data_IF_569098509858
#
_entry.id   IF_569098509858
#
_cell.length_a   1.000
_cell.length_b   1.000
_cell.length_c   1.000
_cell.angle_alpha   90.00
_cell.angle_beta   90.00
_cell.angle_gamma   90.00
#
_symmetry.space_group_name_H-M   'P 1'
#
loop_
_entity.id
_entity.type
_entity.pdbx_description
1 polymer ?
#
# COMPACT_ATOMS: atom_id res chain seq x y z
N UNK A 1 9.98 25.82 -2.92
CA UNK A 1 9.16 24.72 -3.02
C UNK A 1 10.15 23.81 -2.61
N UNK A 2 9.54 23.30 -1.17
CA UNK A 2 10.63 22.18 -0.62
C UNK A 2 10.60 20.76 -1.18
N UNK A 3 11.98 20.33 -1.58
CA UNK A 3 11.52 18.55 -2.33
C UNK A 3 11.61 17.87 -1.41
N UNK A 4 11.22 16.31 -1.04
CA UNK A 4 12.05 15.43 0.27
C UNK A 4 11.87 14.28 -1.05
N UNK A 5 13.19 13.68 -0.90
CA UNK A 5 13.45 12.22 -0.92
C UNK A 5 13.14 11.10 -0.45
N UNK A 6 12.61 10.37 -0.99
CA UNK A 6 12.68 8.52 0.03
C UNK A 6 13.52 7.95 -0.38
N UNK A 7 14.57 7.76 0.62
CA UNK A 7 15.39 7.07 0.61
C UNK A 7 15.66 5.22 -0.18
N UNK A 8 16.44 5.31 -0.97
CA UNK A 8 16.13 3.85 -1.85
C UNK A 8 16.68 3.03 -1.15
N UNK A 9 17.37 2.89 0.49
CA UNK A 9 17.62 2.04 1.52
C UNK A 9 16.21 1.55 1.69
N UNK A 10 15.31 2.43 1.93
CA UNK A 10 14.02 2.15 2.72
C UNK A 10 12.90 1.91 1.81
N UNK A 11 12.88 2.09 0.46
CA UNK A 11 11.98 1.25 -0.91
C UNK A 11 12.43 -0.06 -0.85
N UNK A 12 14.41 -0.56 -1.04
CA UNK A 12 14.72 -2.17 -0.79
C UNK A 12 14.31 -2.52 0.58
N UNK A 13 14.35 -1.74 1.52
CA UNK A 13 13.91 -2.82 3.04
C UNK A 13 12.28 -2.79 2.74
N UNK A 14 11.48 -1.80 2.27
CA UNK A 14 9.34 -2.67 2.00
C UNK A 14 9.35 -3.45 0.79
N UNK A 15 10.42 -3.86 0.10
CA UNK A 15 10.52 -4.45 -0.52
C UNK A 15 10.86 -6.41 -0.03
N UNK A 16 11.61 -6.07 0.43
CA UNK A 16 12.67 -7.44 0.59
C UNK A 16 11.76 -7.70 2.18
N UNK A 17 11.49 -6.96 3.21
CA UNK A 17 10.48 -7.28 4.29
C UNK A 17 9.68 -7.94 4.30
N UNK A 18 8.69 -7.27 3.88
CA UNK A 18 6.93 -7.40 3.63
C UNK A 18 6.59 -7.65 2.60
N UNK A 19 7.12 -7.99 1.41
CA UNK A 19 6.50 -8.59 -0.01
C UNK A 19 7.30 -9.46 -0.17
N UNK A 20 8.72 -9.61 0.30
CA UNK A 20 9.83 -10.75 -0.41
C UNK A 20 10.48 -10.71 -1.56
N UNK A 21 11.05 -11.68 -1.79
CA UNK A 21 11.84 -11.60 -3.13
C UNK A 21 10.60 -12.25 -4.28
N UNK A 22 9.58 -11.38 -4.65
CA UNK A 22 8.66 -11.67 -5.65
C UNK A 22 9.27 -10.65 -6.91
N UNK A 23 8.93 -10.89 -8.17
CA UNK A 23 9.25 -9.79 -9.14
C UNK A 23 7.91 -9.05 -9.11
N UNK A 24 7.55 -8.64 -8.03
CA UNK A 24 6.38 -7.21 -8.43
C UNK A 24 6.58 -6.65 -7.48
N UNK A 25 7.20 -5.26 -7.63
CA UNK A 25 7.44 -3.99 -6.89
C UNK A 25 6.13 -3.74 -6.03
N UNK A 26 6.72 -2.84 -4.43
CA UNK A 26 5.27 -2.43 -3.99
C UNK A 26 4.70 -0.99 -4.90
N UNK A 27 3.03 -1.13 -4.76
CA UNK A 27 2.75 -0.13 -5.14
C UNK A 27 3.06 1.22 -4.23
N UNK A 28 3.17 2.64 -4.98
CA UNK A 28 3.42 3.54 -4.35
C UNK A 28 2.25 3.85 -3.05
N UNK A 29 1.50 3.50 -2.80
CA UNK A 29 -0.33 3.46 -1.93
C UNK A 29 0.69 2.75 -0.81
N UNK A 30 1.38 1.77 -0.94
CA UNK A 30 2.20 0.44 0.37
C UNK A 30 3.32 1.41 0.34
N UNK A 31 4.08 2.01 0.09
CA UNK A 31 5.12 2.73 0.15
C UNK A 31 4.70 4.12 0.92
N UNK A 32 3.80 4.64 0.54
CA UNK A 32 3.51 5.58 1.65
C UNK A 32 2.89 5.14 3.01
N UNK A 33 2.12 3.80 3.02
CA UNK A 33 1.79 3.54 4.11
C UNK A 33 2.81 2.77 5.21
N UNK A 34 3.97 2.43 5.01
CA UNK A 34 4.93 1.99 5.25
C UNK A 34 5.65 3.18 5.74
N UNK A 35 5.92 4.11 5.01
CA UNK A 35 6.74 5.24 5.49
C UNK A 35 5.90 5.82 6.49
N UNK A 36 4.74 6.22 6.16
CA UNK A 36 3.88 6.81 7.36
C UNK A 36 3.86 6.19 8.94
N UNK A 37 3.86 4.60 8.51
CA UNK A 37 4.49 3.78 10.18
C UNK A 37 5.63 3.91 10.59
N UNK A 38 6.48 4.39 9.75
CA UNK A 38 7.90 4.78 10.19
C UNK A 38 8.14 6.75 11.29
N UNK A 39 6.79 7.29 10.98
CA UNK A 39 7.13 8.43 10.58
C UNK A 39 6.35 9.26 11.74
N UNK A 40 5.11 8.45 12.03
CA UNK A 40 3.77 8.93 12.41
C UNK A 40 3.47 7.97 13.72
N UNK A 41 2.62 8.11 15.29
CA UNK A 41 2.38 7.74 15.92
C UNK A 41 0.79 7.07 15.56
N UNK A 42 0.62 7.28 14.97
CA UNK A 42 -0.89 6.73 14.45
C UNK A 42 -0.95 7.06 13.23
N UNK A 43 -1.80 5.63 12.35
CA UNK A 43 -2.27 5.49 10.75
C UNK A 43 -3.49 5.47 10.23
N UNK A 44 -4.37 6.08 10.01
CA UNK A 44 -5.40 6.02 9.12
C UNK A 44 -5.22 5.72 7.45
N UNK A 45 -6.28 4.64 7.09
CA UNK A 45 -5.71 4.30 5.94
C UNK A 45 -7.53 4.72 5.22
N UNK A 46 -7.45 5.39 4.41
CA UNK A 46 -8.58 5.52 3.11
C UNK A 46 -8.69 4.96 1.78
N UNK A 47 -9.43 4.37 0.90
CA UNK A 47 -9.12 4.31 -0.49
C UNK A 47 -7.74 3.02 -0.81
N UNK A 48 -7.68 2.16 0.55
CA UNK A 48 -6.68 1.54 0.02
C UNK A 48 -6.77 -0.06 -0.15
N UNK A 49 -8.71 -0.11 0.00
CA UNK A 49 -9.17 -1.70 0.03
C UNK A 49 -10.18 -1.56 -1.29
N UNK A 50 -10.23 -2.98 -1.68
CA UNK A 50 -11.06 -3.19 -3.57
C UNK A 50 -12.22 -3.58 -2.56
N UNK A 51 -13.01 -3.19 -3.59
CA UNK A 51 -14.65 -2.88 -3.91
C UNK A 51 -15.03 -4.32 -2.82
N UNK A 52 -16.53 -4.37 -3.06
CA UNK A 52 -17.00 -5.99 -2.11
C UNK A 52 -16.60 -6.74 -3.56
N UNK A 53 -16.24 -6.74 -4.89
CA UNK A 53 -16.33 -7.45 -5.77
C UNK A 53 -15.04 -7.84 -5.92
N UNK A 54 -13.89 -7.37 -5.22
CA UNK A 54 -12.37 -7.50 -5.39
C UNK A 54 -11.86 -6.87 -6.50
N UNK A 55 -12.59 -5.86 -7.06
CA UNK A 55 -12.08 -5.35 -8.20
C UNK A 55 -10.73 -3.71 -7.78
N UNK A 56 -10.38 -3.16 -8.41
CA UNK A 56 -9.32 -2.42 -8.39
C UNK A 56 -9.90 -1.37 -9.37
N UNK A 57 -9.97 0.21 -9.04
CA UNK A 57 -10.27 1.72 -9.59
C UNK A 57 -9.95 2.51 -8.64
N UNK A 58 -9.66 3.70 -8.78
CA UNK A 58 -10.00 4.53 -8.81
C UNK A 58 -11.33 5.07 -7.88
N UNK A 59 -11.03 5.88 -7.15
CA UNK A 59 -12.72 6.50 -7.16
C UNK A 59 -13.27 7.35 -8.47
N UNK A 60 -12.34 7.97 -9.00
CA UNK A 60 -13.13 8.54 -9.97
C UNK A 60 -13.32 7.74 -11.60
N UNK A 61 -12.91 6.99 -11.51
CA UNK A 61 -12.69 5.80 -12.36
C UNK A 61 -14.57 5.96 -12.98
N UNK A 62 -14.72 6.31 -13.86
CA UNK A 62 -16.25 6.27 -14.59
C UNK A 62 -16.70 4.47 -14.77
N UNK A 63 -15.50 3.47 -15.02
CA UNK A 63 -15.43 2.08 -15.69
C UNK A 63 -13.82 1.75 -14.50
N UNK A 64 -14.39 0.25 -14.45
CA UNK A 64 -13.37 -0.61 -13.96
C UNK A 64 -12.00 -0.98 -14.86
N UNK A 65 -11.07 -0.26 -14.92
CA UNK A 65 -9.98 -0.49 -15.66
C UNK A 65 -9.22 -0.92 -15.27
N UNK A 66 -8.91 -0.85 -14.19
CA UNK A 66 -7.16 -0.59 -12.88
C UNK A 66 -6.84 -2.28 -13.55
N UNK A 67 -5.47 -2.60 -14.92
CA UNK A 67 -4.68 -3.54 -14.88
C UNK A 67 -3.58 -3.27 -13.86
N UNK A 68 -2.99 -3.18 -13.22
CA UNK A 68 -1.60 -3.50 -13.16
C UNK A 68 -1.19 -4.79 -13.01
N UNK A 69 -0.33 -4.69 -14.24
CA UNK A 69 0.74 -5.90 -13.74
C UNK A 69 2.16 -5.87 -13.28
N UNK A 70 2.65 -4.79 -12.85
CA UNK A 70 3.68 -4.53 -12.12
C UNK A 70 3.66 -4.70 -10.71
N UNK A 71 2.49 -4.88 -9.93
CA UNK A 71 2.31 -4.85 -8.39
C UNK A 71 1.41 -5.71 -7.72
N UNK A 72 1.52 -7.00 -7.11
CA UNK A 72 0.70 -7.73 -6.74
C UNK A 72 -0.72 -6.91 -5.37
N UNK A 73 -1.46 -6.42 -5.78
CA UNK A 73 -2.45 -6.10 -4.76
C UNK A 73 -2.91 -6.59 -3.42
N UNK A 74 -2.79 -7.91 -3.98
CA UNK A 74 -3.37 -9.77 -2.97
C UNK A 74 -2.29 -9.25 -1.82
N UNK A 75 -0.99 -9.90 -2.31
CA UNK A 75 0.36 -9.62 -1.59
C UNK A 75 0.29 -8.21 -0.14
N UNK A 76 -0.09 -6.88 -1.28
CA UNK A 76 0.05 -5.93 -0.12
C UNK A 76 -1.16 -6.20 0.87
N UNK A 77 -2.50 -6.26 0.70
CA UNK A 77 -3.70 -5.90 1.08
C UNK A 77 -3.68 -7.36 2.35
N UNK A 78 -2.99 -8.64 2.17
CA UNK A 78 -2.77 -9.28 3.25
C UNK A 78 -1.86 -8.89 4.27
N UNK A 79 -1.10 -8.00 4.29
CA UNK A 79 -0.17 -7.58 4.84
C UNK A 79 -0.89 -6.34 5.37
N UNK A 80 -1.61 -5.73 4.89
CA UNK A 80 -2.47 -4.45 5.67
C UNK A 80 -3.96 -4.74 6.39
N UNK A 81 -4.52 -5.90 6.02
CA UNK A 81 -5.08 -6.82 6.64
C UNK A 81 -4.81 -7.18 8.22
N UNK A 82 -3.31 -7.65 7.62
CA UNK A 82 -2.79 -8.18 9.07
C UNK A 82 -2.15 -7.05 10.00
N UNK A 83 -1.74 -5.60 9.67
CA UNK A 83 -1.78 -4.72 10.06
C UNK A 83 -2.68 -4.39 10.73
N UNK A 84 -4.13 -4.46 9.99
CA UNK A 84 -4.78 -3.77 11.25
C UNK A 84 -5.57 -4.64 12.06
N UNK A 85 -5.39 -5.85 11.75
CA UNK A 85 -5.59 -7.12 12.83
C UNK A 85 -4.96 -6.78 13.99
N UNK A 86 -3.52 -6.35 13.89
CA UNK A 86 -2.54 -6.06 15.03
C UNK A 86 -2.97 -4.57 15.84
N UNK A 87 -3.58 -4.00 15.02
CA UNK A 87 -4.14 -2.68 15.98
C UNK A 87 -3.05 -1.24 15.09
N UNK A 88 -2.43 -1.71 14.44
CA UNK A 88 -1.12 -0.82 14.03
C UNK A 88 -1.79 0.41 13.19
N UNK A 89 -2.97 -0.37 12.69
CA UNK A 89 -4.12 1.00 11.39
C UNK A 89 -5.00 0.78 11.71
N UNK A 90 -5.66 1.97 11.20
CA UNK A 90 -7.38 2.04 11.09
C UNK A 90 -7.93 1.94 9.84
N UNK A 91 -8.63 1.04 9.19
CA UNK A 91 -8.91 1.55 7.81
C UNK A 91 -10.35 1.45 7.75
N UNK A 92 -10.95 2.63 7.12
CA UNK A 92 -12.49 3.13 6.63
C UNK A 92 -12.70 3.15 5.65
N UNK A 93 -14.00 3.17 4.91
CA UNK A 93 -14.39 2.52 4.06
C UNK A 93 -15.72 3.52 3.27
#
# INVERSE_FOLDING_TARGET
MEVSVISLSFLQYVQQRWLGKNDHFPSLGFIALLYALHACDQVSLFGLRTDRLSRWSHYWDEEYWFKSNMHSFKEEQQVILKLQCEGKVVIYN
#
